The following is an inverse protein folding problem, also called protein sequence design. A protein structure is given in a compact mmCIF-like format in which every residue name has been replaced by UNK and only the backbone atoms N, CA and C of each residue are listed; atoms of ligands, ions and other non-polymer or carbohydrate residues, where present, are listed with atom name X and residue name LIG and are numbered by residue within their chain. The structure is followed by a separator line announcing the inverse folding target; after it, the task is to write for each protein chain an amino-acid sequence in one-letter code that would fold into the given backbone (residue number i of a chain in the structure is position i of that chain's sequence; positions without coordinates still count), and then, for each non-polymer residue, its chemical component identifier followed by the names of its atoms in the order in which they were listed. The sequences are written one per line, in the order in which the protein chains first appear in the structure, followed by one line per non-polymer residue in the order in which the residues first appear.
data_IF_156723654262
#
_entry.id   IF_156723654262
#
_cell.length_a   1.000
_cell.length_b   1.000
_cell.length_c   1.000
_cell.angle_alpha   90.00
_cell.angle_beta   90.00
_cell.angle_gamma   90.00
#
_symmetry.space_group_name_H-M   'P 1'
#
loop_
_entity.id
_entity.type
_entity.pdbx_description
1 polymer ?
#
# COMPACT_ATOMS: atom_id res chain seq x y z
N UNK A 1 -19.04 -7.18 -25.73
CA UNK A 1 -17.70 -6.61 -26.05
C UNK A 1 -16.77 -7.86 -24.74
N UNK A 2 -16.21 -8.66 -25.75
CA UNK A 2 -15.26 -9.65 -25.71
C UNK A 2 -13.55 -9.29 -24.39
N UNK A 3 -13.83 -9.32 -23.46
CA UNK A 3 -13.11 -8.99 -22.59
C UNK A 3 -11.92 -10.09 -22.78
N UNK A 4 -10.88 -10.42 -24.08
CA UNK A 4 -9.82 -10.95 -24.25
C UNK A 4 -8.98 -11.40 -22.98
N UNK A 5 -8.97 -12.22 -22.08
CA UNK A 5 -8.09 -12.45 -20.75
C UNK A 5 -6.61 -12.33 -21.58
N UNK A 6 -6.04 -11.50 -21.70
CA UNK A 6 -4.58 -11.56 -21.99
C UNK A 6 -3.57 -11.62 -20.64
N UNK A 7 -3.19 -12.56 -19.84
CA UNK A 7 -2.46 -12.92 -19.14
C UNK A 7 -1.22 -12.42 -19.58
N UNK A 8 -1.00 -11.43 -19.27
CA UNK A 8 0.70 -10.56 -19.49
C UNK A 8 1.28 -10.68 -18.27
N UNK A 9 2.11 -11.99 -18.16
CA UNK A 9 3.38 -12.20 -16.52
C UNK A 9 3.91 -10.97 -16.46
N UNK A 10 4.28 -9.89 -17.29
CA UNK A 10 5.09 -8.79 -16.91
C UNK A 10 4.47 -7.75 -17.07
N UNK A 11 3.21 -7.85 -17.18
CA UNK A 11 2.24 -6.31 -15.95
C UNK A 11 1.17 -7.13 -15.34
N UNK A 12 1.63 -7.24 -13.77
CA UNK A 12 0.74 -7.62 -12.75
C UNK A 12 -0.66 -6.71 -12.79
N UNK A 13 -1.57 -7.82 -12.89
CA UNK A 13 -2.90 -7.43 -12.75
C UNK A 13 -3.52 -7.23 -11.19
N UNK A 14 -3.78 -5.46 -10.89
CA UNK A 14 -4.37 -5.90 -9.90
C UNK A 14 -3.91 -5.59 -8.77
N UNK A 15 -4.09 -6.96 -7.55
CA UNK A 15 -3.30 -6.97 -6.32
C UNK A 15 -1.97 -7.44 -6.00
N UNK A 16 -1.39 -7.78 -7.22
CA UNK A 16 -0.53 -8.94 -7.62
C UNK A 16 1.50 -7.99 -7.98
N UNK A 17 0.79 -6.45 -8.81
CA UNK A 17 2.06 -6.10 -8.26
C UNK A 17 3.11 -5.92 -7.03
N UNK A 18 2.19 -5.84 -5.62
CA UNK A 18 2.77 -5.70 -4.32
C UNK A 18 3.46 -7.02 -4.21
N UNK A 19 2.79 -8.02 -4.75
CA UNK A 19 4.05 -9.12 -4.30
C UNK A 19 5.24 -9.14 -5.29
N UNK A 20 5.14 -9.22 -6.77
CA UNK A 20 6.33 -8.89 -7.29
C UNK A 20 7.05 -7.34 -6.62
N UNK A 21 6.80 -6.33 -6.30
CA UNK A 21 7.50 -5.50 -5.33
C UNK A 21 8.08 -5.92 -4.36
N UNK A 22 7.27 -6.65 -3.46
CA UNK A 22 8.17 -6.97 -2.36
C UNK A 22 9.16 -7.73 -2.61
N UNK A 23 8.89 -8.78 -3.54
CA UNK A 23 10.30 -9.29 -3.88
C UNK A 23 11.30 -8.61 -4.29
N UNK A 24 11.51 -7.90 -5.34
CA UNK A 24 12.30 -7.08 -5.86
C UNK A 24 12.68 -5.84 -4.49
N UNK A 25 12.02 -5.53 -3.67
CA UNK A 25 12.61 -4.62 -2.30
C UNK A 25 13.40 -5.88 -1.63
N UNK A 26 13.01 -7.17 -1.10
CA UNK A 26 13.73 -7.57 -0.52
C UNK A 26 15.03 -7.78 -1.18
N UNK A 27 15.41 -7.73 -2.30
CA UNK A 27 16.88 -7.92 -3.32
C UNK A 27 17.45 -6.48 -2.88
N UNK A 28 16.39 -5.83 -3.10
CA UNK A 28 17.22 -3.82 -2.81
C UNK A 28 17.93 -3.77 -1.45
N UNK A 29 17.03 -4.32 -0.33
CA UNK A 29 17.52 -4.47 0.72
C UNK A 29 19.09 -4.91 0.92
N UNK A 30 18.81 -5.95 0.15
CA UNK A 30 20.27 -6.21 0.76
C UNK A 30 21.79 -5.42 0.06
N UNK A 31 20.96 -4.17 -0.68
CA UNK A 31 22.01 -3.19 -1.03
C UNK A 31 21.72 -2.54 -0.57
N UNK A 32 20.68 -1.53 -0.66
CA UNK A 32 20.34 -0.01 0.49
C UNK A 32 20.62 -0.24 1.74
N UNK A 33 20.18 -1.25 2.69
CA UNK A 33 20.23 -1.86 3.91
C UNK A 33 21.54 -1.36 4.70
N UNK A 34 22.41 -1.67 3.82
CA UNK A 34 24.33 -1.32 4.08
C UNK A 34 24.65 0.29 4.47
N UNK A 35 24.07 1.07 3.42
CA UNK A 35 23.64 2.56 3.53
C UNK A 35 22.98 3.13 4.48
N UNK A 36 22.01 2.20 5.24
CA UNK A 36 21.35 2.77 6.29
C UNK A 36 20.59 4.25 5.90
N UNK A 37 20.64 5.49 6.32
CA UNK A 37 20.02 6.35 6.03
C UNK A 37 20.05 7.36 5.10
N UNK A 38 21.64 7.07 4.29
CA UNK A 38 22.08 7.36 3.04
C UNK A 38 21.51 6.40 2.12
N UNK A 39 21.42 5.59 2.56
CA UNK A 39 20.21 4.54 1.33
C UNK A 39 18.99 4.59 1.10
N UNK A 40 18.24 5.25 2.36
CA UNK A 40 16.80 6.06 2.32
C UNK A 40 16.95 6.79 0.95
N UNK A 41 18.12 8.13 1.60
CA UNK A 41 17.96 9.21 0.86
C UNK A 41 17.99 8.90 -0.46
N UNK A 42 19.25 7.93 -1.18
CA UNK A 42 19.50 7.23 -1.93
C UNK A 42 17.82 6.71 -2.44
N UNK A 43 17.94 5.81 -2.08
CA UNK A 43 16.47 5.54 -2.84
C UNK A 43 15.02 6.41 -2.60
N UNK A 44 15.18 7.31 -2.08
CA UNK A 44 13.99 8.13 -2.32
C UNK A 44 14.12 9.43 -3.36
N UNK A 45 15.58 9.34 -3.74
CA UNK A 45 15.70 10.42 -5.21
C UNK A 45 15.98 9.64 -6.23
N UNK A 46 15.57 8.31 -6.05
CA UNK A 46 15.61 7.09 -7.29
C UNK A 46 14.11 7.25 -7.46
N UNK A 47 13.21 6.70 -6.16
CA UNK A 47 11.77 6.92 -6.43
C UNK A 47 11.19 8.57 -6.75
N UNK A 48 11.66 9.27 -6.77
CA UNK A 48 11.46 10.65 -7.50
C UNK A 48 11.75 10.97 -9.06
N UNK A 49 13.17 9.91 -9.49
CA UNK A 49 13.95 10.33 -10.59
C UNK A 49 12.70 9.68 -11.53
N UNK A 50 12.63 8.20 -11.24
CA UNK A 50 12.14 6.93 -11.75
C UNK A 50 10.69 7.87 -12.22
N UNK A 51 9.84 8.84 -11.79
CA UNK A 51 8.57 9.25 -12.72
C UNK A 51 8.95 10.20 -13.79
N UNK A 52 10.05 10.09 -14.56
CA UNK A 52 10.76 11.06 -15.50
C UNK A 52 11.01 10.17 -16.79
N UNK A 53 10.56 8.97 -15.92
CA UNK A 53 11.13 7.76 -17.16
C UNK A 53 9.58 7.08 -17.46
N UNK A 54 9.13 7.63 -18.61
CA UNK A 54 7.94 7.17 -19.42
C UNK A 54 7.90 5.80 -19.38
N UNK A 55 8.59 4.54 -19.88
CA UNK A 55 8.79 3.76 -20.20
C UNK A 55 8.81 2.35 -18.65
N UNK A 56 8.91 3.07 -17.67
CA UNK A 56 8.99 2.46 -16.24
C UNK A 56 7.25 2.36 -15.68
N UNK A 57 6.32 3.00 -15.90
CA UNK A 57 5.13 2.59 -15.98
C UNK A 57 4.43 1.23 -15.50
N UNK A 58 4.15 0.38 -16.28
CA UNK A 58 3.18 -0.59 -15.64
C UNK A 58 4.06 -1.83 -15.85
N UNK A 59 5.19 -1.92 -16.54
CA UNK A 59 6.13 -2.76 -17.23
C UNK A 59 6.55 -3.26 -15.78
N UNK A 60 6.34 -4.96 -15.09
CA UNK A 60 6.63 -5.53 -13.87
C UNK A 60 6.71 -4.70 -12.47
N UNK A 61 5.50 -3.20 -13.20
CA UNK A 61 5.37 -2.90 -11.50
C UNK A 61 6.49 -1.81 -11.54
N UNK A 62 7.78 -1.55 -12.21
CA UNK A 62 9.02 -0.83 -11.70
C UNK A 62 8.85 0.46 -11.01
N UNK A 63 7.79 1.09 -12.06
CA UNK A 63 7.22 2.58 -11.35
C UNK A 63 7.17 2.34 -9.69
N UNK A 64 6.06 1.50 -9.00
CA UNK A 64 5.35 1.14 -8.08
C UNK A 64 6.75 1.08 -7.01
N UNK A 65 7.47 -0.21 -7.33
CA UNK A 65 8.68 -0.57 -6.83
C UNK A 65 9.50 0.28 -6.68
N UNK A 66 10.28 1.29 -7.27
CA UNK A 66 10.72 2.27 -7.03
C UNK A 66 10.06 3.44 -6.13
N UNK A 67 9.25 3.86 -5.78
CA UNK A 67 8.45 4.85 -5.57
C UNK A 67 8.10 4.55 -4.14
N UNK A 68 7.47 3.05 -3.63
CA UNK A 68 7.17 2.43 -2.73
C UNK A 68 8.45 2.02 -2.07
N UNK A 69 9.76 1.73 -2.36
CA UNK A 69 10.54 1.36 -1.76
C UNK A 69 11.33 1.96 -0.72
N UNK A 70 11.19 3.34 -0.58
CA UNK A 70 11.66 4.14 0.19
C UNK A 70 11.26 3.91 1.89
N UNK A 71 9.65 3.92 1.42
CA UNK A 71 9.33 3.30 3.09
C UNK A 71 9.11 2.23 3.71
N UNK A 72 9.45 1.11 2.45
CA UNK A 72 9.59 -0.57 3.06
C UNK A 72 10.76 -0.46 3.75
N UNK A 73 12.10 0.60 3.32
CA UNK A 73 13.38 0.82 3.60
C UNK A 73 13.07 1.62 4.97
N UNK A 74 12.11 2.41 4.77
CA UNK A 74 12.25 3.57 6.29
C UNK A 74 11.82 2.41 7.57
N UNK A 75 10.51 1.38 6.74
CA UNK A 75 10.28 0.12 8.33
C UNK A 75 10.79 -0.22 8.54
N UNK A 76 12.30 -1.16 7.73
CA UNK A 76 13.28 -1.59 8.11
C UNK A 76 14.56 -1.14 8.99
N UNK A 77 14.54 0.34 8.73
CA UNK A 77 15.31 0.93 9.76
C UNK A 77 14.64 1.63 10.90
N UNK A 78 13.49 1.30 10.55
CA UNK A 78 12.88 1.92 12.16
C UNK A 78 13.68 0.35 13.34
N UNK A 79 14.20 1.11 14.32
CA UNK A 79 14.03 0.04 15.22
C UNK A 79 13.18 -0.04 16.41
N UNK A 80 13.09 -0.38 17.42
CA UNK A 80 12.58 -0.58 18.43
C UNK A 80 12.26 0.81 19.43
N UNK A 81 13.85 1.04 19.81
CA UNK A 81 14.05 2.46 20.23
C UNK A 81 13.63 3.64 19.71
N UNK A 82 13.31 3.70 18.19
CA UNK A 82 13.40 5.07 17.76
C UNK A 82 11.99 5.30 17.43
N UNK A 83 11.23 4.21 18.00
CA UNK A 83 9.25 3.73 17.53
C UNK A 83 8.61 4.84 19.47
N UNK A 84 9.85 3.60 20.51
CA UNK A 84 9.51 4.23 22.01
C UNK A 84 9.94 5.74 21.67
N UNK A 85 11.06 6.84 20.93
CA UNK A 85 11.65 7.70 21.35
C UNK A 85 10.60 8.74 20.81
N UNK A 86 9.65 8.15 19.50
CA UNK A 86 8.72 9.02 18.80
C UNK A 86 7.24 9.21 19.91
N UNK A 87 7.22 7.51 20.31
CA UNK A 87 5.92 7.65 21.49
C UNK A 87 5.78 8.43 22.70
N UNK A 88 7.49 8.78 23.38
CA UNK A 88 7.67 9.33 24.74
C UNK A 88 7.39 10.99 24.51
N UNK A 89 6.98 11.55 23.04
CA UNK A 89 6.41 12.97 22.72
C UNK A 89 5.36 13.18 23.75
N UNK A 90 4.86 14.52 24.22
CA UNK A 90 3.89 14.61 25.12
C UNK A 90 2.34 14.32 23.87
N UNK A 91 1.67 13.96 24.64
CA UNK A 91 0.38 14.09 23.67
C UNK A 91 0.52 13.94 21.81
N UNK A 92 1.36 12.62 21.77
CA UNK A 92 1.29 11.60 20.73
C UNK A 92 0.07 11.40 20.62
N UNK A 93 -0.85 10.46 20.99
CA UNK A 93 -2.42 10.60 20.73
C UNK A 93 -3.38 11.33 20.01
N UNK A 94 -3.00 12.55 20.88
CA UNK A 94 -3.70 13.84 20.00
C UNK A 94 -3.29 14.36 19.05
N UNK A 95 -1.85 14.12 18.84
CA UNK A 95 -1.01 15.05 17.85
C UNK A 95 -1.80 13.60 16.46
N UNK A 96 -1.54 12.47 16.65
CA UNK A 96 -2.10 11.07 15.75
C UNK A 96 -3.45 11.43 15.18
N UNK A 97 -3.79 11.38 16.28
CA UNK A 97 -5.77 11.85 15.57
C UNK A 97 -5.80 12.81 14.95
N UNK A 98 -5.21 14.06 15.25
CA UNK A 98 -5.26 15.32 14.78
C UNK A 98 -4.77 14.91 13.24
N UNK A 99 -3.53 14.57 12.98
CA UNK A 99 -2.71 14.34 11.48
C UNK A 99 -4.11 13.27 10.48
N UNK A 100 -4.68 12.32 11.33
CA UNK A 100 -5.48 11.04 11.01
C UNK A 100 -6.97 12.00 10.25
N UNK A 101 -7.58 12.90 11.13
CA UNK A 101 -8.41 13.38 10.85
C UNK A 101 -8.06 14.49 9.76
N UNK A 102 -7.14 15.51 9.87
CA UNK A 102 -6.85 16.17 8.61
C UNK A 102 -6.82 15.37 7.58
N UNK A 103 -6.10 14.56 7.27
CA UNK A 103 -6.01 13.63 6.59
C UNK A 103 -6.88 12.69 5.72
N UNK A 104 -8.16 12.97 6.75
CA UNK A 104 -9.94 12.18 6.32
C UNK A 104 -10.45 13.39 5.69
N UNK A 105 -9.91 15.25 6.38
CA UNK A 105 -10.59 16.35 6.05
C UNK A 105 -10.01 16.58 4.70
N UNK A 106 -9.13 16.34 4.92
CA UNK A 106 -8.32 16.57 2.76
C UNK A 106 -8.92 15.95 1.81
N UNK A 107 -8.73 14.64 2.23
CA UNK A 107 -9.61 13.09 1.70
C UNK A 107 -10.94 13.58 0.61
N UNK A 108 -11.46 14.23 1.32
CA UNK A 108 -12.98 14.75 1.13
C UNK A 108 -13.21 15.63 -0.24
N UNK A 109 -11.80 16.34 -0.23
CA UNK A 109 -11.83 17.70 -1.37
C UNK A 109 -10.73 16.84 -2.11
N UNK A 110 -10.20 15.75 -2.14
CA UNK A 110 -8.52 15.63 -3.20
C UNK A 110 -8.98 15.47 -4.51
N UNK A 111 -8.31 16.00 -5.18
CA UNK A 111 -8.67 16.13 -7.03
C UNK A 111 -8.28 14.41 -7.49
N UNK A 112 -9.75 14.09 -8.17
CA UNK A 112 -9.51 12.81 -8.96
C UNK A 112 -7.88 12.85 -9.66
N UNK A 113 -7.73 13.56 -10.45
CA UNK A 113 -6.45 13.80 -11.07
C UNK A 113 -5.25 13.36 -10.45
N UNK A 114 -5.51 13.97 -9.46
CA UNK A 114 -4.14 13.60 -8.48
C UNK A 114 -3.92 12.40 -7.77
N UNK A 115 -5.13 11.03 -8.07
CA UNK A 115 -4.86 9.74 -7.97
C UNK A 115 -3.74 9.07 -8.37
N UNK A 116 -3.32 9.58 -9.60
CA UNK A 116 -2.30 8.47 -9.80
C UNK A 116 -0.81 9.10 -9.11
N UNK A 117 -0.38 10.36 -8.66
CA UNK A 117 0.28 10.77 -7.84
C UNK A 117 0.57 9.11 -6.64
N UNK A 118 -0.78 8.71 -6.03
CA UNK A 118 -0.34 8.06 -4.46
C UNK A 118 -0.59 6.50 -5.55
N UNK A 119 -0.99 6.26 -6.69
CA UNK A 119 -0.93 5.01 -6.90
C UNK A 119 0.77 4.89 -7.67
N UNK A 120 1.31 5.64 -8.02
CA UNK A 120 3.07 5.46 -8.30
C UNK A 120 2.93 4.70 -9.65
N UNK A 121 1.95 4.58 -10.57
CA UNK A 121 2.35 3.36 -11.42
C UNK A 121 2.19 4.22 -13.12
N UNK A 122 1.93 5.61 -12.83
CA UNK A 122 2.20 6.69 -13.70
C UNK A 122 3.22 7.52 -14.24
N UNK A 123 4.11 7.91 -14.94
CA UNK A 123 5.20 8.41 -15.21
C UNK A 123 4.45 10.41 -15.30
N UNK A 124 5.39 11.16 -15.00
CA UNK A 124 5.06 12.52 -15.00
C UNK A 124 4.28 13.03 -16.07
N UNK A 125 4.65 12.14 -17.27
CA UNK A 125 4.45 12.84 -18.67
C UNK A 125 3.19 12.01 -18.47
N UNK A 126 3.27 10.67 -18.05
CA UNK A 126 1.88 10.03 -18.78
C UNK A 126 0.66 11.08 -17.58
N UNK A 127 1.32 12.22 -16.52
CA UNK A 127 0.03 12.67 -16.02
C UNK A 127 -0.27 13.68 -16.07
N UNK A 128 0.07 14.36 -17.65
CA UNK A 128 -0.08 15.64 -18.12
C UNK A 128 1.19 16.31 -18.03
N UNK A 129 2.04 16.53 -17.12
CA UNK A 129 3.09 17.39 -16.31
C UNK A 129 4.46 16.78 -17.00
N UNK A 130 4.85 17.89 -17.38
CA UNK A 130 6.36 17.53 -17.76
C UNK A 130 7.54 18.20 -17.36
N UNK A 131 7.01 19.15 -16.21
CA UNK A 131 8.10 20.18 -15.73
C UNK A 131 9.17 19.27 -14.73
N UNK A 132 10.20 19.78 -14.61
CA UNK A 132 11.43 19.43 -13.29
C UNK A 132 11.22 19.56 -12.33
N UNK A 133 10.31 20.66 -12.21
CA UNK A 133 9.43 20.82 -10.78
C UNK A 133 8.57 19.43 -10.25
N UNK A 134 7.86 18.75 -11.21
CA UNK A 134 7.12 17.44 -10.30
C UNK A 134 8.46 16.93 -9.53
N UNK A 135 9.40 16.50 -9.23
CA UNK A 135 9.84 16.14 -8.60
C UNK A 135 9.50 16.55 -7.63
N UNK A 136 9.79 17.74 -7.33
CA UNK A 136 9.41 18.58 -5.92
C UNK A 136 7.85 17.86 -4.78
N UNK A 137 6.74 17.75 -5.66
CA UNK A 137 5.69 17.17 -5.90
C UNK A 137 5.43 15.80 -5.26
N UNK A 138 6.31 15.24 -5.76
CA UNK A 138 6.79 13.87 -5.16
C UNK A 138 7.71 13.52 -3.84
N UNK A 139 8.33 14.85 -3.90
CA UNK A 139 9.21 15.23 -2.67
C UNK A 139 7.99 15.44 -1.35
N UNK A 140 7.44 16.24 -1.95
CA UNK A 140 6.23 16.73 -0.78
C UNK A 140 5.06 15.55 -0.77
N UNK A 141 5.09 14.78 -1.47
CA UNK A 141 3.89 13.64 -1.24
C UNK A 141 4.84 12.22 -0.18
N UNK A 142 6.09 12.14 -0.43
CA UNK A 142 7.09 11.46 0.42
C UNK A 142 7.23 12.03 2.05
N UNK A 143 7.03 13.22 2.31
CA UNK A 143 6.80 14.18 3.19
C UNK A 143 5.58 13.78 3.76
N UNK A 144 4.60 14.32 3.46
CA UNK A 144 3.03 14.31 3.32
C UNK A 144 2.79 12.74 4.02
N UNK A 145 2.94 11.50 3.05
CA UNK A 145 2.96 10.57 3.30
C UNK A 145 4.11 9.73 4.85
N UNK A 146 4.92 10.03 5.04
CA UNK A 146 5.79 9.83 6.22
C UNK A 146 5.43 10.86 7.15
N UNK A 147 4.49 11.60 7.56
CA UNK A 147 3.90 12.45 8.61
C UNK A 147 2.66 11.58 8.38
N UNK A 148 1.71 11.41 7.76
CA UNK A 148 0.91 10.12 8.62
C UNK A 148 0.90 9.17 8.70
N UNK A 149 2.02 8.40 8.37
CA UNK A 149 2.38 7.16 8.60
C UNK A 149 2.87 7.54 10.49
N UNK A 150 3.63 8.34 10.72
CA UNK A 150 3.91 8.63 12.16
C UNK A 150 2.78 8.83 12.83
N UNK A 151 1.74 9.75 12.35
CA UNK A 151 0.52 9.76 12.93
C UNK A 151 -0.47 8.64 13.27
N UNK A 152 -0.61 7.37 12.24
CA UNK A 152 -0.84 6.07 12.58
C UNK A 152 -0.02 5.51 13.74
N UNK A 153 1.00 5.40 13.54
CA UNK A 153 1.98 4.47 14.49
C UNK A 153 1.54 5.13 15.85
N UNK A 154 1.63 6.28 15.95
CA UNK A 154 0.94 7.16 17.42
C UNK A 154 -0.16 6.42 17.82
N UNK A 155 -0.88 6.15 17.17
CA UNK A 155 -2.06 5.62 17.80
C UNK A 155 -2.19 4.40 17.68
N UNK A 156 -1.36 3.42 17.21
CA UNK A 156 -1.33 1.81 17.31
C UNK A 156 -0.72 1.61 18.74
N UNK A 157 -1.80 0.43 19.36
CA UNK A 157 -1.91 0.42 20.95
C UNK A 157 0.11 -0.61 21.41
N UNK A 158 0.55 -0.40 22.29
CA UNK A 158 1.38 -1.18 22.39
C UNK A 158 1.31 -2.45 22.82
N UNK A 159 -0.44 -3.02 23.36
CA UNK A 159 -0.69 -3.97 23.50
C UNK A 159 -1.12 -4.82 22.77
N UNK A 160 -0.82 -5.86 22.50
CA UNK A 160 -1.38 -6.84 21.47
C UNK A 160 -3.22 -7.17 21.84
N UNK A 161 -3.67 -6.83 20.70
CA UNK A 161 -5.12 -7.24 20.32
C UNK A 161 -5.67 -8.57 20.05
N UNK A 162 -6.70 -8.94 20.42
CA UNK A 162 -7.28 -10.41 19.80
C UNK A 162 -7.04 -9.91 18.24
N UNK A 163 -7.33 -8.23 17.60
CA UNK A 163 -7.29 -8.37 16.02
C UNK A 163 -5.79 -8.66 15.81
N UNK A 164 -4.70 -8.64 16.60
CA UNK A 164 -3.32 -8.89 16.10
C UNK A 164 -2.89 -9.82 15.57
N UNK A 165 -3.77 -11.19 16.21
CA UNK A 165 -3.37 -12.42 15.10
C UNK A 165 -4.08 -12.58 13.97
N UNK A 166 -4.94 -11.45 13.65
CA UNK A 166 -5.53 -11.37 12.02
C UNK A 166 -4.26 -10.85 11.75
N UNK A 167 -3.52 -9.47 12.17
CA UNK A 167 -2.73 -8.91 11.69
C UNK A 167 -1.19 -9.48 10.83
N UNK A 168 -1.38 -10.59 12.28
CA UNK A 168 -0.29 -12.11 11.63
C UNK A 168 -0.99 -12.91 10.39
N UNK A 169 -1.82 -12.84 9.92
CA UNK A 169 -2.27 -13.52 9.16
C UNK A 169 -2.83 -12.63 7.54
N UNK A 170 -2.18 -11.23 7.63
CA UNK A 170 -2.40 -10.39 6.50
C UNK A 170 -2.10 -11.20 5.07
N UNK A 171 -1.06 -12.15 4.73
CA UNK A 171 -0.83 -12.89 3.48
C UNK A 171 -2.34 -13.44 3.03
N UNK A 172 -2.71 -14.31 3.84
CA UNK A 172 -3.96 -14.91 3.52
C UNK A 172 -5.09 -13.77 3.40
N UNK A 173 -5.48 -12.63 3.77
CA UNK A 173 -6.56 -12.04 3.77
C UNK A 173 -5.84 -11.03 2.04
N UNK A 174 -4.74 -11.02 2.21
CA UNK A 174 -3.78 -10.31 0.91
C UNK A 174 -4.10 -11.33 -0.44
N UNK A 175 -4.07 -12.76 -0.40
CA UNK A 175 -3.65 -13.31 -1.48
C UNK A 175 -5.87 -13.60 -1.47
N UNK A 176 -6.23 -14.02 -0.79
CA UNK A 176 -7.54 -14.40 -1.40
C UNK A 176 -8.61 -13.45 -1.46
N UNK A 177 -8.62 -11.91 -0.56
CA UNK A 177 -9.40 -11.00 -1.39
C UNK A 177 -10.15 -10.83 -2.31
N UNK A 178 -8.64 -10.60 -3.45
CA UNK A 178 -8.96 -10.28 -4.72
C UNK A 178 -9.88 -11.59 -6.00
N UNK A 179 -9.70 -12.78 -4.84
CA UNK A 179 -10.43 -13.75 -5.99
C UNK A 179 -12.08 -13.15 -5.41
N UNK A 180 -12.16 -13.17 -4.38
CA UNK A 180 -13.60 -12.96 -3.21
C UNK A 180 -14.28 -11.65 -4.75
N UNK A 181 -13.10 -10.44 -4.21
CA UNK A 181 -13.92 -9.16 -5.12
C UNK A 181 -13.95 -9.61 -6.63
N UNK A 182 -13.27 -10.01 -7.25
CA UNK A 182 -13.53 -10.47 -8.82
C UNK A 182 -14.41 -11.42 -9.00
N UNK A 183 -14.91 -12.54 -7.28
CA UNK A 183 -15.47 -13.41 -7.95
C UNK A 183 -17.38 -12.55 -7.82
N UNK A 184 -17.31 -11.24 -7.20
CA UNK A 184 -18.27 -10.79 -6.94
C UNK A 184 -18.62 -9.57 -8.46
N UNK A 185 -17.59 -9.55 -9.07
CA UNK A 185 -17.99 -8.49 -9.85
C UNK A 185 -18.36 -9.28 -11.33
N UNK A 186 -17.70 -10.40 -10.50
CA UNK A 186 -18.33 -11.36 -12.22
C UNK A 186 -19.36 -12.32 -12.49
N UNK A 187 -20.21 -12.52 -10.95
CA UNK A 187 -21.22 -13.46 -11.02
C UNK A 187 -22.50 -12.37 -10.15
N UNK A 188 -22.03 -11.14 -9.68
CA UNK A 188 -23.39 -10.66 -9.24
C UNK A 188 -23.60 -9.64 -9.91
N UNK A 189 -25.05 -9.51 -9.99
CA UNK A 189 -26.35 -8.62 -10.70
C UNK A 189 -25.80 -7.46 -11.09
N UNK A 190 -25.21 -6.42 -11.42
CA UNK A 190 -25.35 -4.66 -12.03
C UNK A 190 -26.13 -4.44 -10.27
N UNK A 191 -27.54 -4.57 -10.08
CA UNK A 191 -28.34 -3.70 -8.81
C UNK A 191 -27.67 -3.92 -7.60
N UNK A 192 -26.76 -5.64 -7.44
CA UNK A 192 -26.57 -5.76 -6.27
C UNK A 192 -25.00 -4.71 -6.22
N UNK A 193 -24.58 -4.81 -7.58
CA UNK A 193 -22.96 -3.65 -6.92
C UNK A 193 -23.09 -2.47 -6.75
N UNK A 194 -24.43 -2.03 -7.97
CA UNK A 194 -24.69 -0.63 -7.72
C UNK A 194 -25.27 -0.44 -6.10
N UNK A 195 -25.78 -1.17 -5.12
CA UNK A 195 -26.92 -1.22 -4.00
C UNK A 195 -25.56 -1.16 -2.86
N UNK A 196 -24.38 -2.13 -3.64
CA UNK A 196 -23.12 -2.47 -2.29
C UNK A 196 -22.26 -0.54 -2.77
N UNK A 197 -22.25 -0.61 -3.48
CA UNK A 197 -20.94 0.87 -4.05
C UNK A 197 -22.05 2.49 -3.55
N UNK A 198 -23.02 2.08 -3.18
CA UNK A 198 -23.90 3.34 -2.72
C UNK A 198 -23.84 3.46 -1.34
N UNK A 199 -23.64 2.61 -1.00
CA UNK A 199 -23.62 2.85 0.76
C UNK A 199 -22.55 2.11 1.44
N UNK A 200 -21.44 3.36 1.49
CA UNK A 200 -20.32 3.42 2.62
C UNK A 200 -20.48 2.83 3.57
N UNK A 201 -20.72 2.48 4.40
CA UNK A 201 -21.66 1.82 5.69
C UNK A 201 -21.41 0.25 5.64
N UNK A 202 -22.19 -0.22 4.30
CA UNK A 202 -22.40 -1.54 3.75
C UNK A 202 -20.88 -2.04 4.07
N UNK A 203 -20.50 -1.40 2.68
CA UNK A 203 -19.03 -1.38 2.32
C UNK A 203 -18.00 -1.60 3.57
N UNK A 204 -17.87 -0.41 4.07
CA UNK A 204 -17.34 -0.70 5.44
C UNK A 204 -17.45 -2.27 5.96
N UNK A 205 -18.95 -2.78 6.45
CA UNK A 205 -19.33 -3.99 6.85
C UNK A 205 -18.72 -5.31 5.85
N UNK A 206 -18.91 -5.14 4.89
CA UNK A 206 -18.42 -6.28 4.02
C UNK A 206 -16.98 -6.33 4.06
N UNK A 207 -15.68 -5.37 4.10
CA UNK A 207 -15.04 -5.49 4.04
C UNK A 207 -13.99 -5.58 5.29
N UNK A 208 -14.62 -5.51 6.41
CA UNK A 208 -14.12 -5.87 7.79
C UNK A 208 -14.44 -7.68 8.02
N UNK A 209 -15.62 -7.46 7.28
CA UNK A 209 -15.86 -9.17 7.35
C UNK A 209 -15.47 -10.26 6.79
N UNK A 210 -15.05 -9.53 5.50
CA UNK A 210 -14.39 -10.30 4.43
C UNK A 210 -12.46 -10.38 5.31
N UNK A 211 -11.82 -9.16 5.91
CA UNK A 211 -11.01 -9.11 6.71
C UNK A 211 -10.79 -10.28 7.60
N UNK A 212 -12.17 -10.46 8.50
CA UNK A 212 -12.15 -11.11 9.81
C UNK A 212 -11.79 -12.66 9.19
N UNK A 213 -12.88 -13.08 8.05
CA UNK A 213 -13.00 -14.39 7.66
C UNK A 213 -11.74 -14.98 7.21
N UNK A 214 -11.20 -14.18 6.06
CA UNK A 214 -9.94 -14.84 5.42
C UNK A 214 -8.27 -14.43 6.68
N UNK A 215 -8.55 -13.77 7.62
CA UNK A 215 -7.55 -13.71 8.69
C UNK A 215 -8.02 -14.79 9.75
N UNK A 216 -8.93 -15.19 9.54
CA UNK A 216 -9.50 -16.53 10.43
C UNK A 216 -8.51 -17.70 11.00
N UNK A 217 -8.47 -18.63 11.65
CA UNK A 217 -8.12 -19.79 11.84
C UNK A 217 -8.27 -21.08 10.64
N UNK A 218 -9.58 -20.82 10.60
CA UNK A 218 -9.89 -21.62 9.70
C UNK A 218 -9.25 -21.32 7.84
N UNK A 219 -9.47 -20.33 7.78
CA UNK A 219 -8.99 -19.87 6.53
C UNK A 219 -7.25 -20.71 6.52
N UNK A 220 -6.68 -20.02 7.26
CA UNK A 220 -5.54 -20.34 7.77
C UNK A 220 -5.03 -21.67 7.11
N UNK A 221 -5.97 -22.90 7.94
CA UNK A 221 -6.33 -24.49 8.09
C UNK A 221 -5.86 -24.93 6.45
N UNK A 222 -6.88 -24.88 6.36
CA UNK A 222 -7.24 -25.16 4.79
C UNK A 222 -6.72 -24.81 3.81
N UNK A 223 -6.10 -23.35 3.65
CA UNK A 223 -5.25 -22.57 2.53
C UNK A 223 -3.66 -22.77 3.00
N UNK A 224 -3.39 -22.75 3.80
CA UNK A 224 -1.81 -23.04 4.18
C UNK A 224 -1.08 -24.00 3.00
N UNK A 225 -1.38 -25.33 3.09
CA UNK A 225 -0.61 -26.30 2.40
C UNK A 225 -0.40 -25.30 0.79
N UNK A 226 -1.29 -24.86 0.27
CA UNK A 226 -1.46 -23.82 -1.11
C UNK A 226 -0.45 -22.72 -0.99
N UNK A 227 -0.83 -22.00 -0.05
CA UNK A 227 0.34 -20.50 0.42
C UNK A 227 1.47 -20.81 0.53
N UNK A 228 1.50 -21.44 1.56
CA UNK A 228 2.97 -21.62 2.73
C UNK A 228 3.93 -22.48 1.79
N UNK A 229 3.64 -23.35 1.01
CA UNK A 229 4.74 -24.16 0.21
C UNK A 229 5.44 -24.59 0.73
N UNK A 230 5.22 -25.52 1.92
CA UNK A 230 6.35 -26.50 2.33
C UNK A 230 6.60 -27.19 1.78
N UNK A 231 7.48 -27.64 0.91
CA UNK A 231 8.35 -28.43 0.78
C UNK A 231 8.52 -29.44 1.43
#
# INVERSE_FOLDING_TARGET
METKFTINFFEPHWSLWFLLSLFFWNILLFIFARFRWIGLIVASLIGIAIGYWDNAGSYLSLSRTFVFFPYFLLGFLLEPKHLKKLRSIKYTKTIGLAILMITVLLSVSFPKDAIPWLLGDTSYAGMGVKDFHDGFLRAGQYVATTIIIIGFLFLIPEKGFKLTVIGQRTLYVYLLHGFIIKSIDTFAPDSIHDWISSNYLLLLIISLSICLILGSYFTKKYTRPIIELRL
#
